data_IF_629895940908
#
_entry.id   IF_629895940908
#
_cell.length_a   1.000
_cell.length_b   1.000
_cell.length_c   1.000
_cell.angle_alpha   90.00
_cell.angle_beta   90.00
_cell.angle_gamma   90.00
#
_symmetry.space_group_name_H-M   'P 1'
#
loop_
_entity.id
_entity.type
_entity.pdbx_description
1 polymer ?
#
# COMPACT_ATOMS: atom_id res chain seq x y z
N UNK A 1 -8.56 -18.01 -17.54
CA UNK A 1 -7.66 -18.40 -16.74
C UNK A 1 -6.02 -17.86 -16.82
N UNK A 2 -6.02 -16.14 -16.44
CA UNK A 2 -4.70 -15.49 -16.98
C UNK A 2 -3.58 -15.87 -15.48
N UNK A 3 -3.20 -16.42 -15.62
CA UNK A 3 -1.37 -16.53 -15.10
C UNK A 3 -1.44 -15.75 -14.19
N UNK A 4 -1.52 -16.50 -13.21
CA UNK A 4 -1.11 -15.49 -11.27
C UNK A 4 -0.07 -14.18 -11.00
N UNK A 5 1.07 -14.22 -11.91
CA UNK A 5 1.72 -13.32 -12.04
C UNK A 5 1.27 -11.90 -12.63
N UNK A 6 0.17 -12.10 -13.89
CA UNK A 6 -0.12 -10.88 -14.45
C UNK A 6 -1.19 -10.16 -13.42
N UNK A 7 -2.09 -10.63 -12.29
CA UNK A 7 -2.82 -10.84 -11.07
C UNK A 7 -2.32 -10.11 -10.08
N UNK A 8 -1.09 -10.42 -9.85
CA UNK A 8 -0.14 -9.40 -8.95
C UNK A 8 0.53 -8.63 -9.25
N UNK A 9 0.65 -8.22 -10.48
CA UNK A 9 1.01 -7.22 -11.23
C UNK A 9 0.21 -5.69 -11.35
N UNK A 10 -1.26 -6.82 -11.69
CA UNK A 10 -2.46 -5.70 -11.70
C UNK A 10 -3.10 -5.02 -10.09
N UNK A 11 -2.65 -6.20 -9.45
CA UNK A 11 -3.36 -5.40 -8.22
C UNK A 11 -1.75 -4.57 -7.69
N UNK A 12 -0.71 -4.43 -8.00
CA UNK A 12 0.39 -3.67 -7.65
C UNK A 12 0.38 -2.18 -8.05
N UNK A 13 -0.33 -2.63 -9.72
CA UNK A 13 0.27 -1.12 -10.12
C UNK A 13 -1.43 -0.53 -9.39
N UNK A 14 -2.69 -1.26 -8.85
CA UNK A 14 -3.56 -0.47 -8.10
C UNK A 14 -3.35 0.17 -7.23
N UNK A 15 -2.53 -0.79 -6.40
CA UNK A 15 -1.63 -0.21 -4.96
C UNK A 15 -1.00 0.57 -5.02
N UNK A 16 0.10 0.74 -5.85
CA UNK A 16 0.49 2.20 -6.29
C UNK A 16 -0.51 3.54 -6.58
N UNK A 17 -1.48 3.12 -7.52
CA UNK A 17 -2.25 4.38 -7.71
C UNK A 17 -3.27 4.65 -6.52
N UNK A 18 -3.60 3.89 -5.63
CA UNK A 18 -4.15 3.72 -4.30
C UNK A 18 -3.21 4.97 -3.31
N UNK A 19 -1.93 4.14 -3.19
CA UNK A 19 -0.92 4.95 -2.28
C UNK A 19 -0.30 6.05 -3.00
N UNK A 20 -0.59 6.41 -4.12
CA UNK A 20 -0.02 8.26 -4.74
C UNK A 20 -1.04 9.02 -4.17
N UNK A 21 -2.19 8.51 -4.32
CA UNK A 21 -3.75 9.55 -3.70
C UNK A 21 -3.59 9.72 -1.82
N UNK A 22 -2.94 8.27 -1.98
CA UNK A 22 -3.06 8.70 -0.52
C UNK A 22 -1.30 9.46 0.77
N UNK A 23 -0.96 9.95 -0.67
CA UNK A 23 0.17 10.90 -0.38
C UNK A 23 1.06 10.08 -0.04
N UNK A 24 1.51 8.77 -0.39
CA UNK A 24 3.01 8.11 0.30
C UNK A 24 3.62 8.33 -1.04
N UNK A 25 4.83 7.89 -0.88
CA UNK A 25 5.51 8.26 -1.94
C UNK A 25 6.70 7.24 -1.81
N UNK A 26 6.95 6.62 -3.08
CA UNK A 26 7.81 5.17 -3.58
C UNK A 26 9.02 5.85 -3.07
N UNK A 27 9.63 4.74 -2.20
CA UNK A 27 11.23 5.13 -2.50
C UNK A 27 12.02 4.60 -3.68
N UNK A 28 12.80 5.52 -4.32
CA UNK A 28 14.07 5.52 -5.70
C UNK A 28 14.32 4.59 -5.40
N UNK A 29 15.07 4.34 -4.49
CA UNK A 29 16.05 2.56 -3.66
C UNK A 29 15.16 1.37 -3.86
N UNK A 30 13.80 1.50 -3.77
CA UNK A 30 12.84 0.59 -3.50
C UNK A 30 11.26 0.67 -3.62
N UNK A 31 11.26 0.39 -5.24
CA UNK A 31 9.50 0.83 -5.41
C UNK A 31 8.83 -0.07 -4.58
N UNK A 32 8.99 -1.05 -3.93
CA UNK A 32 8.03 -1.92 -2.84
C UNK A 32 7.97 -0.94 -1.67
N UNK A 33 8.73 0.08 -1.55
CA UNK A 33 8.94 0.63 0.48
C UNK A 33 7.94 2.14 -0.34
N UNK A 34 7.01 2.39 0.31
CA UNK A 34 6.11 4.21 0.73
C UNK A 34 6.18 4.53 1.44
N UNK A 35 6.43 5.68 1.54
CA UNK A 35 7.19 6.87 3.03
C UNK A 35 6.05 7.84 2.85
N UNK A 36 5.50 7.70 3.82
CA UNK A 36 5.07 9.74 4.04
C UNK A 36 5.15 10.28 4.87
N UNK A 37 6.26 11.73 4.46
CA UNK A 37 7.29 12.47 5.11
C UNK A 37 6.16 13.26 6.45
N UNK A 38 5.20 13.48 6.17
CA UNK A 38 4.10 14.15 7.13
C UNK A 38 3.55 13.22 8.35
N UNK A 39 3.49 11.74 8.20
CA UNK A 39 3.00 10.82 9.40
C UNK A 39 4.32 10.25 9.51
N UNK A 40 5.40 9.95 8.77
CA UNK A 40 6.47 9.20 9.02
C UNK A 40 5.97 7.76 9.54
N UNK A 41 4.69 7.75 8.74
CA UNK A 41 4.38 6.10 8.24
C UNK A 41 4.90 5.26 6.95
N UNK A 42 5.64 4.06 7.02
CA UNK A 42 6.19 3.39 6.00
C UNK A 42 5.27 2.09 5.77
N UNK A 43 4.94 2.18 4.36
CA UNK A 43 4.09 0.52 4.07
C UNK A 43 5.01 -0.51 3.10
N UNK A 44 5.26 -1.33 3.60
CA UNK A 44 6.05 -2.04 2.48
C UNK A 44 5.38 -3.22 1.65
N UNK A 45 5.47 -3.22 0.70
CA UNK A 45 4.62 -4.57 -0.54
C UNK A 45 5.69 -5.45 -0.83
N UNK A 46 4.95 -6.62 -0.03
CA UNK A 46 5.67 -7.76 -0.37
C UNK A 46 4.98 -8.69 -1.24
N UNK A 47 4.64 -8.79 -2.36
CA UNK A 47 4.22 -9.67 -3.58
C UNK A 47 2.65 -9.66 -2.77
N UNK A 48 2.15 -10.46 -2.15
CA UNK A 48 0.72 -10.38 -1.73
C UNK A 48 0.23 -10.22 -0.33
N UNK A 49 1.94 -9.77 0.63
CA UNK A 49 1.61 -9.00 1.91
C UNK A 49 1.52 -7.66 1.44
N UNK A 50 0.95 -7.23 2.61
CA UNK A 50 1.20 -5.71 2.92
C UNK A 50 1.90 -5.03 4.76
N UNK A 51 3.29 -4.88 4.56
CA UNK A 51 3.41 -4.36 5.82
C UNK A 51 3.05 -3.07 6.18
N UNK A 52 2.48 -3.10 7.35
CA UNK A 52 2.12 -1.50 7.15
C UNK A 52 3.51 -1.00 8.77
N UNK A 53 3.83 -0.23 8.56
CA UNK A 53 4.82 0.27 9.79
C UNK A 53 4.15 1.52 10.36
N UNK A 54 3.96 1.99 11.29
CA UNK A 54 3.51 3.62 12.01
C UNK A 54 3.72 3.98 12.79
N UNK A 55 3.87 5.03 13.48
CA UNK A 55 4.79 5.49 14.44
C UNK A 55 3.91 5.39 15.94
N UNK A 56 2.09 5.00 15.69
CA UNK A 56 1.04 5.42 16.75
C UNK A 56 0.39 4.46 16.27
N UNK A 57 -0.36 4.33 17.47
CA UNK A 57 -1.84 3.05 16.87
C UNK A 57 -2.86 3.90 15.90
N UNK A 58 -3.31 4.64 16.73
CA UNK A 58 -4.21 5.49 15.75
C UNK A 58 -3.73 5.95 14.54
N UNK A 59 -2.71 6.52 14.29
CA UNK A 59 -2.00 6.63 12.65
C UNK A 59 -2.31 4.67 12.18
N UNK A 60 -1.79 3.89 12.83
CA UNK A 60 -2.64 2.37 12.17
C UNK A 60 -3.86 2.15 12.24
N UNK A 61 -4.06 2.58 13.07
CA UNK A 61 -5.90 2.13 13.16
C UNK A 61 -6.52 3.03 11.68
N UNK A 62 -6.37 3.89 11.60
CA UNK A 62 -6.56 4.79 10.50
C UNK A 62 -6.40 4.57 9.16
N UNK A 63 -5.05 4.08 8.63
CA UNK A 63 -4.38 3.73 7.82
C UNK A 63 -4.73 2.04 7.58
N UNK A 64 -5.40 1.22 8.25
CA UNK A 64 -5.97 0.41 8.10
C UNK A 64 -7.18 0.11 7.64
N UNK A 65 -8.14 1.40 7.97
CA UNK A 65 -9.52 1.44 7.44
C UNK A 65 -9.45 2.18 6.19
N UNK A 66 -8.38 2.87 5.93
CA UNK A 66 -8.53 3.50 4.74
C UNK A 66 -8.45 2.45 3.49
N UNK A 67 -7.08 2.02 3.90
CA UNK A 67 -6.67 0.69 2.78
C UNK A 67 -7.93 -0.54 2.82
N UNK A 68 -8.64 -0.72 4.06
CA UNK A 68 -9.83 -1.56 3.95
C UNK A 68 -10.21 -1.47 3.00
N UNK A 69 -11.03 -0.27 3.32
CA UNK A 69 -12.07 0.99 2.61
C UNK A 69 -11.97 0.59 1.02
N UNK A 70 -10.70 0.53 0.53
CA UNK A 70 -10.18 0.74 -0.78
C UNK A 70 -10.56 -0.94 -1.45
N UNK A 71 -9.81 -1.90 -0.55
CA UNK A 71 -9.46 -2.99 -1.28
C UNK A 71 -11.00 -3.92 -0.89
N UNK A 72 -11.95 -3.33 0.03
CA UNK A 72 -13.01 -4.13 0.22
C UNK A 72 -14.19 -3.50 -0.62
N UNK A 73 -13.98 -2.81 -2.14
CA UNK A 73 -14.64 -2.17 -3.18
C UNK A 73 -14.57 -3.38 -4.33
N UNK A 74 -13.34 -3.74 -3.78
CA UNK A 74 -13.48 -4.78 -5.25
C UNK A 74 -13.67 -6.52 -4.61
N UNK A 75 -14.39 -6.51 -5.05
CA UNK A 75 -15.36 -7.69 -4.44
C UNK A 75 -16.56 -8.37 -6.13
#
# INVERSE_FOLDING_TARGET
MYSLQRSARLWYEDLCRTLKDFKFLSLDADPCVYFKETTKETIVAYFNDLLLLTKTEESMANLKSSVLKTYEVVI
#
